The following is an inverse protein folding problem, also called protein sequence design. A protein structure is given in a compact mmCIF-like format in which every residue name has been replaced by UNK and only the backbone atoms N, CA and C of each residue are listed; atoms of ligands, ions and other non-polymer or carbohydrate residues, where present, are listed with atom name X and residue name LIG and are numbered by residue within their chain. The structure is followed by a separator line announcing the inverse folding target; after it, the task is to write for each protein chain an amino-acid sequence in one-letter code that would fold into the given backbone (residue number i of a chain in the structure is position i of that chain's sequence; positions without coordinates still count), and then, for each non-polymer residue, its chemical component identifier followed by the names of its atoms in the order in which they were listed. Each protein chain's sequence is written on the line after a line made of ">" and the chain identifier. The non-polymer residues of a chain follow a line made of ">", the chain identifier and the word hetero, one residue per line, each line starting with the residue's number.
data_IF_697787156252
#
_entry.id   IF_697787156252
#
_cell.length_a   1.000
_cell.length_b   1.000
_cell.length_c   1.000
_cell.angle_alpha   90.00
_cell.angle_beta   90.00
_cell.angle_gamma   90.00
#
_symmetry.space_group_name_H-M   'P 1'
#
loop_
_entity.id
_entity.type
_entity.pdbx_description
1 polymer ?
#
# COMPACT_ATOMS: atom_id res chain seq x y z
N UNK A 1 -2.60 22.98 23.94
CA UNK A 1 -2.57 22.02 25.69
C UNK A 1 -1.03 22.85 26.41
N UNK A 2 -1.65 23.28 27.99
CA UNK A 2 -0.62 23.79 29.22
C UNK A 2 -0.75 22.58 29.74
N UNK A 3 0.35 21.18 30.05
CA UNK A 3 0.28 20.20 30.88
C UNK A 3 1.53 20.35 31.84
N UNK A 4 1.39 20.14 33.32
CA UNK A 4 2.45 19.64 33.66
C UNK A 4 3.43 18.32 33.81
N UNK A 5 4.37 18.53 33.28
CA UNK A 5 5.04 17.24 32.41
C UNK A 5 5.42 16.68 33.55
N UNK A 6 4.91 14.88 33.24
CA UNK A 6 5.11 13.70 33.53
C UNK A 6 3.90 13.22 34.59
N UNK A 7 2.78 14.28 34.39
CA UNK A 7 1.45 14.22 34.88
C UNK A 7 0.44 13.88 33.84
N UNK A 8 -0.91 13.18 34.28
CA UNK A 8 -2.01 14.11 33.65
C UNK A 8 -3.29 15.18 33.50
N UNK A 9 -2.20 16.40 34.29
CA UNK A 9 -2.59 17.53 35.21
C UNK A 9 -2.00 18.35 33.77
N UNK A 10 -3.44 18.75 33.21
CA UNK A 10 -3.17 19.52 32.03
C UNK A 10 -4.25 20.38 31.72
N UNK A 11 -4.12 21.46 31.54
CA UNK A 11 -5.63 22.54 30.62
C UNK A 11 -5.45 22.66 29.16
N UNK A 12 -6.70 22.86 28.76
CA UNK A 12 -6.53 23.77 26.94
C UNK A 12 -6.72 25.03 27.14
N UNK A 13 -6.13 25.86 26.43
CA UNK A 13 -6.42 27.05 26.52
C UNK A 13 -7.80 27.86 25.83
N UNK A 14 -8.25 28.52 26.58
CA UNK A 14 -9.18 29.61 26.19
C UNK A 14 -9.26 30.10 24.45
N UNK A 15 -10.35 31.00 24.37
CA UNK A 15 -9.87 31.37 22.75
C UNK A 15 -9.14 32.78 22.57
N UNK A 16 -8.91 33.46 23.72
CA UNK A 16 -7.67 34.20 23.31
C UNK A 16 -6.36 33.72 24.01
N UNK A 17 -6.09 32.56 24.43
CA UNK A 17 -5.06 31.55 24.77
C UNK A 17 -4.80 32.06 26.04
N UNK A 18 -5.68 32.32 26.98
CA UNK A 18 -5.51 32.29 28.07
C UNK A 18 -5.34 30.66 28.88
N UNK A 19 -4.90 30.68 30.39
CA UNK A 19 -4.69 28.93 31.08
C UNK A 19 -4.94 29.79 32.44
N UNK A 20 -4.86 28.46 33.01
CA UNK A 20 -5.26 28.56 34.54
C UNK A 20 -4.90 27.28 34.71
N UNK A 21 -4.05 26.73 35.66
CA UNK A 21 -3.26 25.48 35.84
C UNK A 21 -2.71 25.83 37.52
N UNK A 22 -3.41 25.01 38.34
CA UNK A 22 -2.77 24.42 39.59
C UNK A 22 -1.59 23.46 39.52
N UNK A 23 -0.11 23.52 39.95
CA UNK A 23 0.97 23.15 39.94
C UNK A 23 2.21 23.11 40.63
N UNK A 24 2.79 22.29 40.78
CA UNK A 24 3.63 22.21 41.63
C UNK A 24 5.09 23.11 41.19
N UNK A 25 5.30 23.83 42.52
CA UNK A 25 6.66 24.93 42.00
C UNK A 25 7.90 24.23 41.46
N UNK A 26 8.20 22.97 41.94
CA UNK A 26 9.52 22.32 41.47
C UNK A 26 8.99 21.39 40.16
N UNK A 27 8.06 21.65 39.55
CA UNK A 27 7.65 20.63 37.98
C UNK A 27 7.89 21.69 36.95
N UNK A 28 7.60 20.99 36.10
CA UNK A 28 8.09 22.58 34.40
C UNK A 28 6.73 21.99 33.57
N UNK A 29 6.35 23.15 33.21
CA UNK A 29 5.33 23.05 32.06
C UNK A 29 5.74 22.51 30.74
N UNK A 30 4.82 21.64 29.82
CA UNK A 30 4.68 21.57 29.10
C UNK A 30 3.69 22.08 27.85
N UNK A 31 4.25 22.88 26.84
CA UNK A 31 3.33 24.01 26.47
C UNK A 31 3.40 23.09 24.82
N UNK A 32 2.15 22.76 24.54
CA UNK A 32 2.17 22.29 23.06
C UNK A 32 1.30 22.73 21.97
N UNK A 33 1.26 22.51 21.05
CA UNK A 33 0.27 23.20 20.35
C UNK A 33 0.80 22.73 18.35
N UNK A 34 -1.16 22.11 17.57
CA UNK A 34 -0.04 21.46 16.82
C UNK A 34 0.33 22.81 15.75
N UNK A 35 1.23 22.87 15.25
CA UNK A 35 2.28 23.40 14.06
C UNK A 35 3.38 24.46 14.84
N UNK A 36 3.18 24.05 16.57
CA UNK A 36 4.27 24.49 17.15
C UNK A 36 5.45 24.16 17.38
N UNK A 37 6.41 24.73 17.83
CA UNK A 37 7.38 23.40 19.09
C UNK A 37 6.77 23.57 20.32
N UNK A 38 6.96 22.55 20.74
CA UNK A 38 6.77 21.75 21.83
C UNK A 38 7.60 22.89 23.22
N UNK A 39 7.20 23.81 23.70
CA UNK A 39 8.36 24.08 25.08
C UNK A 39 8.38 23.47 26.48
N UNK A 40 9.21 23.71 26.67
CA UNK A 40 9.25 23.39 28.66
C UNK A 40 9.60 24.86 29.17
N UNK A 41 8.94 25.38 30.37
CA UNK A 41 9.24 25.74 31.13
C UNK A 41 9.53 25.48 32.98
N UNK A 42 10.35 25.92 32.85
CA UNK A 42 10.52 25.44 34.61
C UNK A 42 9.18 26.71 35.28
N UNK A 43 8.27 26.45 36.43
CA UNK A 43 7.63 27.05 37.14
C UNK A 43 8.03 28.40 38.20
N UNK A 44 9.02 27.68 39.08
CA UNK A 44 9.99 28.22 39.67
C UNK A 44 8.98 28.90 41.07
N UNK A 45 8.67 30.65 41.00
CA UNK A 45 8.23 31.07 41.91
C UNK A 45 7.46 32.03 40.87
N UNK A 46 7.55 31.88 39.53
CA UNK A 46 6.78 32.84 39.33
C UNK A 46 4.88 32.60 38.89
N UNK A 47 4.53 33.33 38.68
CA UNK A 47 2.76 32.77 38.90
C UNK A 47 2.08 33.38 37.80
N UNK A 48 2.47 34.01 36.47
CA UNK A 48 2.51 34.28 35.56
C UNK A 48 3.52 34.28 34.31
N UNK A 49 2.88 33.77 33.34
CA UNK A 49 3.53 33.67 32.36
C UNK A 49 2.99 34.01 30.77
N UNK A 50 3.85 34.71 29.86
CA UNK A 50 3.72 35.18 28.81
C UNK A 50 4.50 34.19 27.53
N UNK A 51 3.11 33.08 27.45
CA UNK A 51 4.73 32.49 26.22
C UNK A 51 4.15 32.13 24.78
N UNK A 52 5.24 32.81 24.41
CA UNK A 52 4.96 32.73 22.84
C UNK A 52 5.78 31.68 21.87
N UNK A 53 4.86 31.04 21.48
CA UNK A 53 5.35 30.09 20.55
C UNK A 53 5.94 30.30 19.49
N UNK A 54 7.05 29.08 19.08
CA UNK A 54 7.57 29.55 17.72
C UNK A 54 6.71 28.53 16.75
N UNK A 55 6.61 29.26 15.74
CA UNK A 55 6.32 28.01 14.67
C UNK A 55 7.01 26.70 14.30
N UNK A 56 6.51 25.70 14.26
CA UNK A 56 7.47 24.17 14.12
C UNK A 56 7.80 24.35 12.73
N UNK A 57 8.53 25.23 12.29
CA UNK A 57 9.38 24.98 10.86
C UNK A 57 10.30 24.05 10.42
N UNK A 58 10.24 23.19 11.63
CA UNK A 58 10.16 21.49 11.18
C UNK A 58 8.81 20.97 10.23
N UNK A 59 8.49 21.67 9.57
CA UNK A 59 7.40 20.81 8.80
C UNK A 59 8.56 19.96 7.49
N UNK A 60 8.58 18.59 7.74
CA UNK A 60 9.20 17.80 7.04
C UNK A 60 8.99 18.34 5.51
N UNK A 61 9.93 19.33 5.51
CA UNK A 61 10.13 19.60 4.33
C UNK A 61 9.91 18.14 3.57
N UNK A 62 8.88 18.01 2.56
CA UNK A 62 8.64 16.52 1.69
C UNK A 62 9.14 16.82 0.69
N UNK A 63 10.36 16.26 1.03
CA UNK A 63 11.41 16.20 -0.23
C UNK A 63 11.06 15.21 -1.07
N UNK A 64 10.87 15.58 -2.59
CA UNK A 64 10.65 14.29 -3.29
C UNK A 64 12.34 14.27 -3.89
N UNK A 65 12.36 12.86 -4.51
CA UNK A 65 13.29 12.40 -5.10
C UNK A 65 13.21 12.65 -6.45
N UNK A 66 13.85 13.21 -7.44
CA UNK A 66 14.02 13.70 -8.52
C UNK A 66 15.42 13.31 -9.43
N UNK A 67 15.32 12.40 -10.10
CA UNK A 67 16.31 11.89 -10.71
C UNK A 67 17.83 11.50 -9.80
N UNK A 68 18.88 12.54 -10.29
CA UNK A 68 20.19 11.98 -9.44
C UNK A 68 19.93 12.87 -8.50
N UNK A 69 18.95 13.60 -8.03
CA UNK A 69 18.91 14.41 -6.72
C UNK A 69 17.53 14.93 -5.84
N UNK A 70 17.59 15.07 -4.69
CA UNK A 70 16.36 15.49 -3.87
C UNK A 70 15.88 16.82 -4.45
N UNK A 71 14.86 17.12 -4.42
CA UNK A 71 14.21 18.61 -4.77
C UNK A 71 13.27 18.67 -3.47
N UNK A 72 12.96 19.93 -2.52
CA UNK A 72 11.58 19.89 -2.03
C UNK A 72 10.85 19.92 -2.72
N UNK A 73 9.16 19.25 -2.11
CA UNK A 73 8.34 19.29 -3.25
C UNK A 73 7.77 20.50 -3.50
N UNK A 74 7.72 21.87 -2.36
CA UNK A 74 7.62 22.84 -2.65
C UNK A 74 8.02 23.63 -3.83
N UNK A 75 9.51 23.14 -4.36
CA UNK A 75 10.39 23.65 -4.98
C UNK A 75 10.36 23.34 -6.74
N UNK A 76 9.11 22.33 -6.33
CA UNK A 76 8.88 21.74 -7.88
C UNK A 76 7.38 21.84 -8.45
N UNK A 77 7.86 22.97 -9.52
CA UNK A 77 6.63 23.06 -10.74
C UNK A 77 5.40 21.77 -11.02
N UNK A 78 5.78 20.95 -11.06
CA UNK A 78 5.17 19.68 -11.88
C UNK A 78 4.08 19.37 -10.87
N UNK A 79 2.82 18.96 -11.01
CA UNK A 79 1.98 17.65 -10.03
C UNK A 79 2.79 16.87 -9.77
N UNK A 80 3.67 16.69 -8.49
CA UNK A 80 3.51 15.34 -7.69
C UNK A 80 2.27 14.55 -6.86
N UNK A 81 2.12 13.38 -7.07
CA UNK A 81 1.16 12.81 -5.70
C UNK A 81 1.99 12.22 -4.75
N UNK A 82 1.91 11.70 -3.63
CA UNK A 82 3.32 10.79 -2.95
C UNK A 82 1.63 10.66 -2.00
N UNK A 83 2.37 8.93 -1.88
CA UNK A 83 1.93 8.58 -0.65
C UNK A 83 2.88 7.95 0.32
N UNK A 84 2.70 8.04 1.79
CA UNK A 84 3.76 7.88 2.86
C UNK A 84 3.16 5.57 2.98
N UNK A 85 4.19 5.25 3.48
CA UNK A 85 4.17 3.94 4.03
C UNK A 85 2.98 3.89 5.39
N UNK A 86 2.68 4.39 6.17
CA UNK A 86 1.24 4.97 6.81
C UNK A 86 0.24 4.36 6.17
N UNK A 87 -0.03 5.40 4.97
CA UNK A 87 -1.07 5.34 4.12
C UNK A 87 -1.38 3.71 3.59
N UNK A 88 -0.06 3.12 2.84
CA UNK A 88 0.14 2.01 2.41
C UNK A 88 -0.39 0.87 3.31
N UNK A 89 -0.13 0.84 4.52
CA UNK A 89 -0.71 -0.07 5.85
C UNK A 89 -1.42 0.10 5.92
N UNK A 90 -2.18 1.56 6.10
CA UNK A 90 -3.66 1.39 6.35
C UNK A 90 -4.39 0.99 5.41
N UNK A 91 -4.36 0.82 4.23
CA UNK A 91 -5.01 0.37 3.19
C UNK A 91 -5.76 -1.03 3.16
N UNK A 92 -4.72 -2.22 4.43
CA UNK A 92 -5.08 -3.40 4.20
C UNK A 92 -5.04 -4.31 3.26
N UNK A 93 -4.05 -3.84 2.13
CA UNK A 93 -4.18 -4.49 0.98
C UNK A 93 -2.25 -5.38 1.35
N UNK A 94 -1.76 -6.29 0.68
CA UNK A 94 -1.06 -7.32 0.85
C UNK A 94 0.09 -6.81 -0.05
N UNK A 95 0.06 -6.01 -0.92
CA UNK A 95 1.17 -5.39 -1.91
C UNK A 95 0.64 -4.07 -2.01
N UNK A 96 2.14 -3.32 -2.60
CA UNK A 96 2.68 -1.91 -2.40
C UNK A 96 1.08 -0.47 -3.45
N UNK A 97 1.14 -2.30 -4.80
CA UNK A 97 0.66 -1.73 -5.91
C UNK A 97 -1.13 -1.47 -5.39
N UNK A 98 -1.68 -2.45 -4.88
CA UNK A 98 -2.91 -2.35 -4.86
C UNK A 98 -3.27 -1.27 -3.23
N UNK A 99 -2.38 -0.89 -2.36
CA UNK A 99 -2.05 0.27 -1.47
C UNK A 99 -2.31 1.44 -2.30
N UNK A 100 -1.95 1.80 -3.05
CA UNK A 100 -1.98 2.89 -3.89
C UNK A 100 -3.74 3.04 -4.75
N UNK A 101 -4.14 2.03 -4.82
CA UNK A 101 -5.41 1.99 -5.47
C UNK A 101 -6.88 3.15 -4.83
N UNK A 102 -7.04 4.16 -5.49
CA UNK A 102 -7.99 5.26 -5.06
C UNK A 102 -7.22 6.15 -3.85
N UNK A 103 -6.08 6.25 -3.92
CA UNK A 103 -4.93 6.94 -2.65
C UNK A 103 -4.74 8.29 -3.45
N UNK A 104 -4.44 8.03 -4.93
CA UNK A 104 -3.79 9.19 -6.11
C UNK A 104 -4.74 9.71 -6.66
N UNK A 105 -4.93 11.16 -7.02
CA UNK A 105 -5.64 11.45 -8.20
C UNK A 105 -5.31 11.42 -9.36
N UNK A 106 -5.41 11.26 -10.41
CA UNK A 106 -5.23 11.00 -11.68
C UNK A 106 -4.39 9.82 -12.21
N UNK A 107 -4.58 8.38 -11.19
CA UNK A 107 -3.70 7.38 -11.14
C UNK A 107 -5.06 6.28 -11.12
N UNK A 108 -4.96 5.52 -11.77
CA UNK A 108 -5.70 4.25 -12.21
C UNK A 108 -4.82 2.94 -11.93
N UNK A 109 -5.26 2.32 -11.12
CA UNK A 109 -4.36 1.15 -11.03
C UNK A 109 -5.45 -0.61 -10.82
N UNK A 110 -4.92 -1.01 -11.60
CA UNK A 110 -6.41 -2.14 -12.12
C UNK A 110 -5.29 -3.59 -12.20
N UNK A 111 -6.16 -4.26 -10.91
CA UNK A 111 -4.88 -5.79 -10.89
C UNK A 111 -5.65 -6.76 -12.45
N UNK A 112 -4.44 -7.15 -13.00
CA UNK A 112 -4.86 -7.77 -14.51
C UNK A 112 -5.31 -9.00 -14.40
N UNK A 113 -5.29 -9.63 -13.18
CA UNK A 113 -6.13 -11.19 -13.00
C UNK A 113 -6.62 -11.56 -11.47
N UNK A 114 -6.91 -12.20 -11.28
CA UNK A 114 -7.26 -12.37 -9.75
C UNK A 114 -6.18 -13.41 -8.93
N UNK A 115 -5.18 -13.99 -9.95
CA UNK A 115 -4.55 -15.14 -9.49
C UNK A 115 -3.53 -14.57 -8.53
N UNK A 116 -3.12 -15.33 -7.35
CA UNK A 116 -1.83 -14.90 -6.89
C UNK A 116 -0.87 -14.39 -6.84
N UNK A 117 0.01 -13.76 -6.60
CA UNK A 117 0.88 -12.86 -6.94
C UNK A 117 0.85 -11.85 -8.91
N UNK A 118 -0.05 -11.71 -8.47
CA UNK A 118 -0.83 -11.26 -9.74
C UNK A 118 -0.24 -9.64 -10.38
N UNK A 119 -0.26 -9.31 -11.69
CA UNK A 119 0.05 -8.28 -12.51
C UNK A 119 -0.93 -7.24 -11.69
N UNK A 120 0.00 -5.67 -12.00
CA UNK A 120 -0.83 -4.56 -11.81
C UNK A 120 -0.69 -3.78 -13.36
N UNK A 121 -2.23 -3.31 -13.84
CA UNK A 121 -1.77 -2.33 -14.79
C UNK A 121 -1.50 -1.22 -14.04
N UNK A 122 -1.33 -0.52 -14.38
CA UNK A 122 -0.57 1.38 -13.94
C UNK A 122 -0.88 2.41 -14.77
N UNK A 123 -1.93 3.10 -15.41
CA UNK A 123 -2.27 4.08 -15.93
C UNK A 123 -2.16 5.49 -15.31
N UNK A 124 -1.57 6.47 -15.57
CA UNK A 124 -1.11 8.06 -15.16
C UNK A 124 -1.77 8.75 -16.30
N UNK A 125 -2.92 9.65 -16.11
CA UNK A 125 -3.77 10.11 -16.84
C UNK A 125 -4.53 9.98 -17.98
N UNK A 126 -4.23 8.36 -17.87
CA UNK A 126 -5.20 7.46 -18.86
C UNK A 126 -4.59 7.34 -20.03
N UNK A 127 -4.56 6.53 -21.33
CA UNK A 127 -4.23 6.16 -22.86
C UNK A 127 -3.48 7.31 -23.49
N UNK A 128 -2.13 7.31 -23.60
CA UNK A 128 -2.15 8.31 -24.30
C UNK A 128 -0.84 7.31 -25.75
N UNK A 129 -1.35 6.13 -26.06
CA UNK A 129 -0.49 5.91 -26.89
C UNK A 129 -1.32 4.87 -27.54
N UNK A 130 -1.68 4.51 -29.07
CA UNK A 130 -2.52 4.12 -29.63
C UNK A 130 -2.14 2.23 -30.11
N UNK A 131 -0.66 2.13 -29.50
CA UNK A 131 0.24 0.54 -29.82
C UNK A 131 1.08 0.77 -29.59
N UNK A 132 1.83 1.19 -28.51
CA UNK A 132 2.95 1.46 -27.67
C UNK A 132 2.74 1.11 -26.19
N UNK A 133 3.71 0.70 -25.20
CA UNK A 133 3.34 0.41 -23.88
C UNK A 133 2.58 1.40 -23.05
N UNK A 134 1.67 1.34 -22.15
CA UNK A 134 0.63 2.49 -21.48
C UNK A 134 1.36 2.04 -20.13
N UNK A 135 2.52 1.64 -19.83
CA UNK A 135 2.88 1.48 -18.22
C UNK A 135 3.96 2.30 -17.85
N UNK A 136 4.17 3.18 -16.73
CA UNK A 136 4.67 3.80 -16.09
C UNK A 136 6.24 3.26 -16.00
N UNK A 137 7.20 4.75 -16.31
CA UNK A 137 8.48 4.01 -15.65
C UNK A 137 8.46 4.12 -14.00
N UNK A 138 9.40 2.65 -13.54
CA UNK A 138 9.31 2.19 -12.26
C UNK A 138 10.56 2.78 -11.92
N UNK A 139 10.87 3.18 -10.98
CA UNK A 139 12.02 3.78 -10.49
C UNK A 139 12.43 3.63 -9.15
N UNK A 140 13.67 2.89 -8.33
CA UNK A 140 13.28 2.30 -7.64
C UNK A 140 14.94 2.87 -6.71
N UNK A 141 14.97 3.81 -5.36
CA UNK A 141 16.03 4.67 -5.21
C UNK A 141 16.72 5.06 -6.09
N UNK A 142 16.17 5.48 -7.50
CA UNK A 142 17.01 6.20 -8.62
C UNK A 142 17.44 5.30 -9.34
N UNK A 143 17.59 3.95 -9.35
CA UNK A 143 17.43 2.85 -10.39
C UNK A 143 15.98 2.56 -11.14
N UNK A 144 16.09 2.78 -12.50
CA UNK A 144 15.04 2.96 -13.37
C UNK A 144 14.95 1.36 -13.81
N UNK A 145 13.28 0.86 -13.83
CA UNK A 145 13.28 -0.54 -14.95
C UNK A 145 12.67 -1.77 -13.71
N UNK A 146 13.18 -1.44 -12.47
CA UNK A 146 12.39 -2.22 -11.29
C UNK A 146 11.05 -2.83 -11.15
N UNK A 147 10.93 -4.00 -10.72
CA UNK A 147 9.68 -4.35 -10.59
C UNK A 147 8.58 -4.31 -9.47
N UNK A 148 7.58 -3.60 -9.08
CA UNK A 148 6.88 -3.34 -7.54
C UNK A 148 6.38 -4.24 -7.78
N UNK A 149 6.34 -5.28 -8.12
CA UNK A 149 5.39 -6.70 -7.44
C UNK A 149 6.81 -7.32 -6.57
N UNK A 150 7.81 -6.82 -7.04
CA UNK A 150 9.20 -7.73 -5.97
C UNK A 150 9.26 -7.10 -4.92
N UNK A 151 9.14 -5.71 -4.98
CA UNK A 151 9.50 -5.11 -3.42
C UNK A 151 8.38 -5.70 -2.42
N UNK A 152 9.36 -5.84 -1.29
CA UNK A 152 8.23 -5.74 0.00
C UNK A 152 7.76 -4.31 0.41
N UNK A 153 5.66 -4.55 1.15
CA UNK A 153 5.45 -2.65 0.85
C UNK A 153 5.97 -2.66 2.14
N UNK A 154 6.60 -3.06 3.04
CA UNK A 154 7.21 -3.23 4.51
C UNK A 154 8.33 -2.58 4.34
N UNK A 155 8.79 -2.40 3.47
CA UNK A 155 10.32 -1.58 3.11
C UNK A 155 10.62 -0.79 2.19
N UNK A 156 9.15 -0.14 1.91
CA UNK A 156 8.60 1.33 1.31
C UNK A 156 8.76 2.39 1.85
N UNK A 157 9.40 3.09 2.10
CA UNK A 157 9.34 4.73 3.15
C UNK A 157 8.20 5.85 2.22
N UNK A 158 8.32 5.68 1.14
CA UNK A 158 6.96 6.81 0.24
C UNK A 158 7.00 6.11 -1.27
N UNK A 159 6.42 6.42 -1.96
CA UNK A 159 5.56 6.52 -3.56
C UNK A 159 5.29 7.68 -3.63
N UNK A 160 6.48 8.75 -4.75
CA UNK A 160 5.81 9.74 -5.12
C UNK A 160 5.41 9.62 -6.84
N UNK A 161 4.41 9.56 -7.59
CA UNK A 161 4.12 10.12 -8.92
C UNK A 161 4.26 11.41 -9.53
N UNK A 162 5.59 11.23 -10.49
CA UNK A 162 5.69 12.53 -11.64
C UNK A 162 4.67 11.94 -12.62
N UNK A 163 3.76 13.03 -12.54
CA UNK A 163 3.20 13.16 -13.86
C UNK A 163 3.00 14.12 -15.16
N UNK A 164 4.44 15.09 -14.51
CA UNK A 164 4.03 16.07 -16.05
C UNK A 164 5.25 16.32 -16.75
N UNK A 165 5.54 16.72 -17.86
CA UNK A 165 6.83 16.49 -18.52
C UNK A 165 7.80 17.05 -17.93
N UNK A 166 7.31 17.90 -17.41
CA UNK A 166 8.84 18.44 -17.28
C UNK A 166 9.82 18.54 -15.80
N UNK A 167 8.94 17.32 -15.23
CA UNK A 167 8.90 16.38 -13.84
C UNK A 167 9.90 15.31 -14.24
N UNK A 168 8.95 14.39 -15.52
CA UNK A 168 9.85 13.59 -16.04
C UNK A 168 10.40 13.61 -17.15
N UNK A 169 11.77 14.57 -17.49
CA UNK A 169 12.25 15.19 -18.67
C UNK A 169 13.33 14.36 -18.16
N UNK A 170 14.02 14.10 -17.47
CA UNK A 170 15.08 13.70 -17.10
C UNK A 170 15.54 11.80 -17.26
N UNK A 171 14.20 11.45 -16.95
CA UNK A 171 13.60 9.62 -17.72
C UNK A 171 14.01 10.02 -18.83
N UNK A 172 13.66 11.03 -20.12
CA UNK A 172 13.73 10.97 -21.49
C UNK A 172 12.21 10.54 -21.75
N UNK A 173 12.59 9.80 -23.01
CA UNK A 173 11.27 9.20 -23.57
C UNK A 173 11.16 7.82 -22.51
N UNK A 174 11.43 7.12 -22.14
CA UNK A 174 10.89 6.06 -21.50
C UNK A 174 9.76 6.59 -20.51
N UNK A 175 9.74 8.16 -19.98
CA UNK A 175 8.67 8.04 -18.66
C UNK A 175 7.41 8.91 -19.21
N UNK A 176 7.28 8.74 -20.87
CA UNK A 176 6.32 9.86 -21.83
C UNK A 176 5.13 9.17 -20.97
N UNK A 177 4.78 7.93 -20.12
CA UNK A 177 3.71 7.22 -19.13
C UNK A 177 3.65 8.08 -18.24
N UNK A 178 4.55 8.97 -17.45
CA UNK A 178 4.67 9.06 -16.62
C UNK A 178 5.71 8.42 -15.63
N UNK A 179 5.82 8.70 -14.36
CA UNK A 179 7.70 7.96 -13.39
C UNK A 179 6.67 7.26 -12.05
N UNK A 180 6.90 6.25 -11.73
CA UNK A 180 6.51 6.06 -10.36
C UNK A 180 7.76 5.80 -9.35
N UNK A 181 8.28 6.68 -8.65
CA UNK A 181 9.15 6.94 -7.69
C UNK A 181 8.87 6.28 -6.38
N UNK A 182 9.64 5.18 -6.01
CA UNK A 182 9.35 4.23 -5.34
C UNK A 182 11.16 4.56 -3.83
N UNK A 183 10.70 5.38 -3.12
CA UNK A 183 11.82 5.51 -2.19
C UNK A 183 11.80 4.18 -1.15
N UNK A 184 12.58 3.85 -0.54
CA UNK A 184 12.88 2.51 0.31
C UNK A 184 13.34 3.11 1.65
N UNK A 185 12.92 2.48 2.95
CA UNK A 185 13.71 2.96 4.19
C UNK A 185 15.16 2.36 3.83
N UNK A 186 15.48 3.63 4.82
CA UNK A 186 17.04 4.06 5.20
C UNK A 186 17.46 3.38 6.22
N UNK A 187 18.80 3.27 6.79
CA UNK A 187 19.47 3.58 8.06
C UNK A 187 19.07 5.06 8.85
N UNK A 188 19.26 4.71 10.04
CA UNK A 188 18.94 6.10 10.68
C UNK A 188 20.31 6.26 11.74
N UNK A 189 20.84 7.10 12.11
CA UNK A 189 21.81 7.20 13.47
C UNK A 189 21.10 6.71 14.19
N UNK A 190 21.68 6.08 15.16
CA UNK A 190 21.44 5.76 16.71
C UNK A 190 21.39 4.13 16.56
N UNK A 191 20.58 3.87 18.18
CA UNK A 191 20.50 2.57 18.22
C UNK A 191 20.14 1.26 17.53
N UNK A 192 20.47 0.13 17.41
CA UNK A 192 19.96 -1.13 16.99
C UNK A 192 18.36 -0.54 17.18
N UNK A 193 17.39 -0.76 16.23
CA UNK A 193 16.15 -0.93 15.88
C UNK A 193 15.52 -2.25 15.26
N UNK A 194 15.14 -3.07 15.73
CA UNK A 194 14.46 -4.55 15.45
C UNK A 194 12.98 -3.82 15.26
N UNK A 195 11.97 -3.92 13.90
CA UNK A 195 11.07 -4.08 14.33
C UNK A 195 10.76 -5.56 12.82
N UNK A 196 9.66 -5.70 13.77
CA UNK A 196 8.76 -7.08 12.99
C UNK A 196 7.32 -6.68 12.86
N UNK A 197 6.85 -7.17 11.47
CA UNK A 197 5.72 -6.69 10.92
C UNK A 197 5.07 -8.35 10.54
N UNK A 198 3.76 -8.92 10.96
CA UNK A 198 3.37 -9.96 10.06
C UNK A 198 1.66 -9.71 10.68
N UNK A 199 1.39 -10.51 9.24
CA UNK A 199 -0.42 -10.73 9.66
C UNK A 199 -0.22 -12.29 8.75
N UNK A 200 -2.04 -12.87 9.07
CA UNK A 200 -2.34 -13.64 8.70
C UNK A 200 -3.83 -13.52 8.51
N UNK A 201 -4.13 -14.11 6.87
CA UNK A 201 -5.60 -13.89 7.26
C UNK A 201 -5.92 -15.18 5.88
N UNK A 202 -7.34 -15.06 5.74
CA UNK A 202 -7.76 -15.96 4.61
C UNK A 202 -8.60 -14.60 3.89
N UNK A 203 -8.95 -15.31 2.56
CA UNK A 203 -9.97 -14.19 1.37
C UNK A 203 -10.92 -15.86 0.89
N UNK A 204 -12.26 -15.02 0.82
CA UNK A 204 -12.84 -15.76 0.47
C UNK A 204 -13.85 -14.79 -0.98
N UNK A 205 -14.92 -15.37 -1.97
CA UNK A 205 -15.34 -14.88 -2.73
C UNK A 205 -17.08 -13.90 -1.83
N UNK A 206 -17.25 -13.07 -1.79
CA UNK A 206 -17.96 -12.24 -1.03
C UNK A 206 -19.86 -12.35 -1.44
N UNK A 207 -19.23 -12.49 -2.91
CA UNK A 207 -20.28 -12.30 -4.13
C UNK A 207 -19.96 -13.14 -5.17
N UNK A 208 -20.54 -14.46 -4.72
CA UNK A 208 -20.69 -15.49 -6.13
C UNK A 208 -21.81 -15.50 -7.18
N UNK A 209 -21.83 -15.02 -8.43
CA UNK A 209 -22.87 -14.89 -9.12
C UNK A 209 -23.75 -16.65 -9.16
N UNK A 210 -25.01 -16.36 -9.16
CA UNK A 210 -25.64 -17.26 -8.56
C UNK A 210 -25.67 -18.00 -10.36
N UNK A 211 -25.29 -19.75 -9.73
CA UNK A 211 -25.14 -20.17 -11.17
C UNK A 211 -26.14 -21.01 -11.34
N UNK A 212 -26.76 -21.54 -12.14
CA UNK A 212 -27.33 -22.40 -13.22
C UNK A 212 -27.40 -23.87 -12.28
N UNK A 213 -28.21 -24.03 -11.22
CA UNK A 213 -28.71 -25.73 -10.75
C UNK A 213 -28.36 -26.90 -11.91
N UNK A 214 -28.34 -28.15 -11.14
CA UNK A 214 -28.14 -29.13 -12.24
C UNK A 214 -29.58 -29.39 -12.71
N UNK A 215 -30.69 -29.11 -12.32
CA UNK A 215 -32.28 -29.08 -12.69
C UNK A 215 -32.35 -27.92 -13.75
N UNK A 216 -32.00 -26.80 -13.28
CA UNK A 216 -31.96 -26.50 -14.28
C UNK A 216 -31.29 -25.63 -15.39
N UNK A 217 -30.28 -26.44 -15.54
CA UNK A 217 -29.42 -26.80 -16.79
C UNK A 217 -30.35 -28.12 -17.65
N UNK A 218 -30.95 -29.32 -17.16
CA UNK A 218 -31.52 -29.85 -17.90
C UNK A 218 -32.39 -29.83 -18.25
N UNK A 219 -33.87 -28.78 -17.54
CA UNK A 219 -34.42 -28.20 -18.11
C UNK A 219 -34.12 -26.94 -19.18
N UNK A 220 -33.00 -26.22 -19.37
CA UNK A 220 -32.30 -25.19 -20.76
C UNK A 220 -32.21 -26.37 -21.81
N UNK A 221 -30.96 -27.45 -21.09
CA UNK A 221 -31.12 -27.92 -22.33
C UNK A 221 -32.00 -29.03 -23.09
N UNK A 222 -33.08 -29.15 -22.63
CA UNK A 222 -34.42 -29.93 -22.96
C UNK A 222 -35.26 -28.40 -23.62
N UNK A 223 -35.54 -28.30 -23.62
CA UNK A 223 -35.89 -25.88 -23.87
C UNK A 223 -35.18 -25.63 -25.31
N UNK A 224 -34.27 -26.25 -24.74
CA UNK A 224 -32.95 -25.81 -26.07
C UNK A 224 -33.21 -26.36 -27.24
N UNK A 225 -32.95 -27.46 -27.07
CA UNK A 225 -33.05 -28.51 -28.57
C UNK A 225 -34.95 -28.58 -28.59
N UNK A 226 -35.59 -28.65 -27.93
CA UNK A 226 -36.91 -28.01 -28.29
C UNK A 226 -37.06 -26.69 -29.19
N UNK A 227 -36.22 -26.20 -28.99
CA UNK A 227 -36.22 -24.83 -29.95
C UNK A 227 -35.92 -25.12 -31.66
N UNK A 228 -34.95 -26.02 -31.21
CA UNK A 228 -34.52 -26.37 -32.68
C UNK A 228 -35.16 -27.23 -33.21
N UNK A 229 -35.75 -28.17 -32.48
CA UNK A 229 -36.88 -29.43 -33.59
C UNK A 229 -38.05 -28.38 -33.68
N UNK A 230 -38.78 -28.08 -34.49
CA UNK A 230 -39.95 -27.31 -34.70
C UNK A 230 -40.74 -26.90 -33.18
N UNK A 231 -40.27 -27.11 -32.28
CA UNK A 231 -41.63 -26.98 -30.71
C UNK A 231 -41.44 -28.61 -30.43
N UNK A 232 -41.08 -29.34 -30.63
CA UNK A 232 -40.92 -30.66 -30.27
C UNK A 232 -39.78 -30.97 -29.36
N UNK A 233 -40.28 -31.90 -28.03
CA UNK A 233 -39.54 -32.33 -27.74
C UNK A 233 -39.11 -33.55 -27.75
N UNK A 234 -37.76 -33.96 -27.81
CA UNK A 234 -37.01 -35.35 -27.94
C UNK A 234 -36.55 -35.71 -27.14
N UNK A 235 -36.57 -37.60 -26.85
CA UNK A 235 -36.16 -38.11 -25.54
C UNK A 235 -34.72 -37.62 -25.59
N UNK A 236 -34.44 -37.61 -24.02
CA UNK A 236 -33.61 -37.70 -23.33
C UNK A 236 -32.32 -37.91 -23.52
N UNK A 237 -31.97 -39.44 -24.45
CA UNK A 237 -30.92 -39.73 -24.69
C UNK A 237 -30.57 -39.15 -25.89
N UNK A 238 -31.30 -38.36 -26.62
CA UNK A 238 -30.64 -37.66 -27.72
C UNK A 238 -30.34 -35.92 -27.14
N UNK A 239 -30.07 -35.93 -25.25
CA UNK A 239 -29.83 -34.52 -25.64
C UNK A 239 -28.46 -34.89 -24.42
N UNK A 240 -28.31 -36.20 -23.39
CA UNK A 240 -27.67 -36.08 -22.63
C UNK A 240 -26.76 -37.39 -23.02
N UNK A 241 -25.61 -37.75 -22.28
CA UNK A 241 -24.69 -38.62 -22.62
C UNK A 241 -25.52 -40.00 -21.48
N UNK A 242 -24.79 -41.07 -21.66
CA UNK A 242 -25.36 -42.12 -20.90
C UNK A 242 -25.20 -41.83 -19.36
N UNK A 243 -23.71 -41.27 -18.95
CA UNK A 243 -23.25 -40.71 -17.47
C UNK A 243 -24.22 -39.76 -16.95
N UNK A 244 -24.32 -38.48 -18.02
CA UNK A 244 -25.32 -38.02 -17.52
C UNK A 244 -26.65 -38.07 -17.59
N UNK A 245 -27.36 -38.65 -18.20
CA UNK A 245 -28.52 -39.68 -17.76
C UNK A 245 -28.71 -40.18 -16.43
N UNK A 246 -27.98 -41.10 -16.28
CA UNK A 246 -27.11 -41.40 -14.83
C UNK A 246 -27.42 -40.60 -13.47
N UNK A 247 -26.79 -39.37 -13.61
CA UNK A 247 -27.00 -38.06 -13.12
C UNK A 247 -27.99 -37.49 -12.54
N UNK A 248 -28.78 -37.31 -14.03
CA UNK A 248 -30.06 -37.17 -13.44
C UNK A 248 -31.13 -37.84 -13.21
N UNK A 249 -31.02 -39.39 -13.10
CA UNK A 249 -32.37 -40.48 -12.67
C UNK A 249 -31.84 -40.35 -10.99
N UNK A 250 -30.42 -40.48 -10.60
CA UNK A 250 -29.99 -40.07 -9.55
C UNK A 250 -30.16 -39.12 -8.49
N UNK A 251 -29.96 -38.23 -9.13
CA UNK A 251 -30.47 -36.15 -8.61
C UNK A 251 -29.40 -35.96 -8.38
N UNK A 252 -28.04 -36.82 -8.32
CA UNK A 252 -26.79 -36.23 -8.20
C UNK A 252 -25.97 -35.20 -9.29
N UNK A 253 -26.21 -34.10 -9.01
CA UNK A 253 -25.48 -33.17 -9.77
C UNK A 253 -24.35 -32.89 -9.00
N UNK A 254 -23.09 -32.18 -9.84
CA UNK A 254 -21.82 -32.07 -9.36
C UNK A 254 -21.70 -30.40 -9.46
N UNK A 255 -21.18 -29.69 -8.51
CA UNK A 255 -21.06 -28.24 -8.16
C UNK A 255 -19.61 -28.07 -8.35
N UNK A 256 -19.34 -27.70 -9.48
CA UNK A 256 -18.47 -27.27 -10.06
C UNK A 256 -17.93 -25.64 -9.58
N UNK A 257 -18.25 -24.92 -9.08
CA UNK A 257 -17.58 -23.81 -8.72
C UNK A 257 -17.45 -23.98 -7.41
N UNK A 258 -17.84 -25.14 -6.51
CA UNK A 258 -17.60 -25.34 -5.03
C UNK A 258 -16.58 -26.31 -5.31
N UNK A 259 -16.39 -27.34 -6.23
CA UNK A 259 -14.94 -27.94 -6.42
C UNK A 259 -14.12 -27.21 -6.63
N UNK A 260 -14.30 -26.26 -7.12
CA UNK A 260 -12.93 -25.65 -7.74
C UNK A 260 -12.25 -24.28 -6.74
N UNK A 261 -13.66 -23.67 -5.94
CA UNK A 261 -13.14 -22.74 -5.16
C UNK A 261 -12.76 -22.96 -4.06
N UNK A 262 -11.83 -22.31 -3.23
CA UNK A 262 -11.48 -22.90 -1.75
C UNK A 262 -11.73 -20.98 -1.27
N UNK A 263 -11.50 -20.84 0.63
CA UNK A 263 -11.23 -20.26 0.79
C UNK A 263 -9.50 -20.00 0.94
N UNK A 264 -8.82 -18.88 0.53
CA UNK A 264 -7.66 -18.54 0.12
C UNK A 264 -6.78 -18.27 1.27
N UNK A 265 -5.68 -19.10 2.25
CA UNK A 265 -4.74 -18.52 3.33
C UNK A 265 -3.81 -17.26 2.50
N UNK A 266 -3.75 -17.01 3.41
CA UNK A 266 -2.51 -15.73 3.03
C UNK A 266 -1.55 -15.45 4.23
N UNK A 267 -0.55 -15.24 4.47
CA UNK A 267 0.53 -14.67 5.45
C UNK A 267 1.51 -13.62 5.07
N UNK A 268 2.39 -12.90 5.77
CA UNK A 268 3.40 -12.00 5.65
C UNK A 268 4.12 -11.97 6.56
N UNK A 269 5.12 -12.04 6.80
CA UNK A 269 5.86 -11.86 8.07
C UNK A 269 7.40 -10.94 7.35
N UNK A 270 7.66 -9.86 8.15
CA UNK A 270 8.80 -9.01 7.75
C UNK A 270 9.58 -8.76 9.28
N UNK A 271 10.24 -8.97 8.92
CA UNK A 271 11.78 -8.62 10.15
C UNK A 271 12.71 -7.87 9.31
N UNK A 272 13.11 -6.38 10.43
CA UNK A 272 13.91 -5.37 9.98
C UNK A 272 14.79 -5.03 10.70
N UNK A 273 15.85 -4.47 10.56
CA UNK A 273 16.80 -3.85 11.62
C UNK A 273 17.66 -2.46 11.06
N UNK A 274 17.79 -1.69 11.71
CA UNK A 274 18.01 -0.59 11.15
C UNK A 274 18.68 -0.49 12.19
N UNK A 275 19.94 0.97 11.74
CA UNK A 275 20.86 1.82 12.69
C UNK A 275 22.25 2.33 12.41
N UNK A 276 22.97 2.54 13.09
CA UNK A 276 24.18 3.23 12.40
C UNK A 276 24.40 4.32 13.59
N UNK A 277 25.61 5.23 12.84
CA UNK A 277 26.21 6.54 13.47
C UNK A 277 26.95 7.32 12.39
N UNK A 278 27.31 8.57 12.59
CA UNK A 278 27.58 9.28 11.87
C UNK A 278 28.62 8.72 10.76
N UNK A 279 29.38 7.87 10.47
CA UNK A 279 30.55 7.39 9.76
C UNK A 279 29.00 5.90 8.45
N UNK A 280 28.28 5.60 9.31
CA UNK A 280 27.64 4.55 8.71
C UNK A 280 26.42 4.33 9.02
N UNK A 281 25.37 4.29 8.44
CA UNK A 281 23.57 3.84 8.87
C UNK A 281 23.49 2.27 7.74
N UNK A 282 22.60 1.65 8.22
CA UNK A 282 22.37 0.37 7.64
C UNK A 282 21.03 0.08 8.00
N UNK A 283 20.18 -0.45 6.76
CA UNK A 283 18.86 -0.78 7.00
C UNK A 283 18.88 -2.27 6.57
N UNK A 284 18.62 -3.75 7.16
CA UNK A 284 18.49 -5.03 6.73
C UNK A 284 17.36 -5.35 6.68
N UNK A 285 16.64 -6.12 6.07
CA UNK A 285 15.50 -6.55 6.28
C UNK A 285 15.10 -8.00 5.60
N UNK A 286 14.68 -8.89 5.76
CA UNK A 286 13.75 -10.10 5.88
C UNK A 286 12.15 -10.58 5.49
N UNK A 287 11.92 -10.66 4.61
CA UNK A 287 10.11 -10.72 4.43
C UNK A 287 10.16 -12.32 3.58
N UNK A 288 9.15 -12.83 4.16
CA UNK A 288 8.15 -13.97 3.59
C UNK A 288 6.97 -13.89 3.46
N UNK A 289 6.74 -14.11 2.13
CA UNK A 289 5.09 -13.95 2.06
C UNK A 289 3.91 -15.11 0.65
N UNK A 290 3.32 -15.80 1.65
CA UNK A 290 2.28 -16.68 1.00
C UNK A 290 1.29 -16.49 0.64
N UNK A 291 0.58 -16.64 -0.25
CA UNK A 291 -0.64 -16.37 -0.67
C UNK A 291 -1.37 -17.93 -1.41
N UNK A 292 -2.30 -18.29 -0.92
CA UNK A 292 -3.42 -19.82 -2.07
C UNK A 292 -4.50 -18.45 -2.47
N UNK A 293 -4.48 -19.48 -4.27
CA UNK A 293 -5.64 -19.38 -4.56
C UNK A 293 -6.78 -19.47 -4.23
N UNK A 294 -8.15 -18.39 -4.91
CA UNK A 294 -9.39 -19.02 -4.53
C UNK A 294 -9.84 -19.86 -5.33
N UNK A 295 -8.82 -20.40 -6.73
CA UNK A 295 -9.23 -21.31 -7.37
C UNK A 295 -7.89 -22.09 -7.70
N UNK A 296 -8.09 -23.31 -7.74
CA UNK A 296 -6.87 -24.77 -7.40
C UNK A 296 -6.54 -24.90 -8.26
N UNK A 297 -5.64 -25.56 -8.63
CA UNK A 297 -4.27 -24.92 -7.78
C UNK A 297 -3.20 -23.79 -8.24
N UNK A 298 -3.51 -22.75 -7.09
CA UNK A 298 -2.93 -21.83 -7.64
C UNK A 298 -2.39 -21.35 -6.14
N UNK A 299 -0.77 -21.33 -6.17
CA UNK A 299 -0.82 -20.35 -4.96
C UNK A 299 0.82 -19.48 -5.27
N UNK A 300 1.36 -18.68 -4.53
CA UNK A 300 2.27 -17.78 -4.81
C UNK A 300 3.13 -17.67 -3.23
N UNK A 301 4.61 -17.74 -3.53
CA UNK A 301 5.09 -17.68 -2.18
C UNK A 301 6.60 -16.76 -2.65
N UNK A 302 6.83 -15.39 -1.99
CA UNK A 302 7.76 -14.31 -2.47
C UNK A 302 8.68 -14.64 -1.26
N UNK A 303 10.10 -15.04 -1.41
CA UNK A 303 11.56 -13.98 -0.25
C UNK A 303 11.99 -13.16 -0.52
N UNK A 304 11.98 -12.06 0.47
CA UNK A 304 12.72 -10.97 0.35
C UNK A 304 13.97 -10.80 1.29
N UNK A 305 15.35 -10.49 0.59
CA UNK A 305 16.55 -10.29 1.22
C UNK A 305 16.54 -8.34 0.86
N UNK A 306 16.97 -7.60 1.92
CA UNK A 306 17.07 -6.32 1.49
C UNK A 306 18.23 -5.99 2.56
N UNK A 307 19.86 -5.24 1.70
CA UNK A 307 20.70 -4.58 2.37
C UNK A 307 21.11 -3.60 1.80
N UNK A 308 20.54 -2.45 2.60
CA UNK A 308 21.27 -1.08 2.44
C UNK A 308 22.39 -0.09 3.07
N UNK A 309 23.38 -0.04 2.85
CA UNK A 309 24.37 0.55 4.02
C UNK A 309 24.81 1.80 3.09
N UNK A 310 24.47 3.23 3.87
CA UNK A 310 24.92 4.52 3.54
C UNK A 310 26.24 4.51 4.17
N UNK A 311 27.43 5.15 3.46
CA UNK A 311 28.77 5.15 4.17
C UNK A 311 29.25 6.55 4.14
N UNK A 312 29.05 7.43 5.17
CA UNK A 312 29.71 8.51 4.49
C UNK A 312 31.33 9.21 5.53
N UNK A 313 32.53 9.04 4.90
CA UNK A 313 33.64 8.25 5.27
C UNK A 313 34.25 9.84 6.19
N UNK A 314 34.08 11.31 5.30
CA UNK A 314 34.43 11.78 5.89
C UNK A 314 33.00 13.42 5.42
N UNK A 315 33.50 14.41 6.09
CA UNK A 315 32.23 15.47 6.02
C UNK A 315 32.49 15.49 4.69
N UNK A 316 33.82 15.50 4.32
CA UNK A 316 34.34 16.20 2.99
C UNK A 316 33.80 15.50 1.56
N UNK A 317 33.53 14.06 1.88
CA UNK A 317 33.06 13.29 0.71
C UNK A 317 31.84 12.68 1.18
N UNK A 318 30.91 13.44 -0.06
CA UNK A 318 29.30 12.53 -0.10
C UNK A 318 29.21 11.87 -1.31
#
# INVERSE_FOLDING_TARGET
>A
TVMEKGTTNGIVTDLDGNFSLTVFPSHKLQISYVGFQTQELNIGSNRSFKIVLKEDTELLDEVVVVGYGSVKKSDLTGAVASVSTQDLIRSGRTDAVGAMQGALPGVQIQRSNSKPGGEYNILIRGLNTISGSTSPLIVVDGVPGASLSNLNPDDIEKIDILKDASSTAIYGSRATNGVVMVTTKRGKIGKVKIDYSGYAGYRKYTNMPDMMSGEEYVQLAREAKRAGNNNKYVDDSQIFTASELKAIQDGNYFDWVDAVSSPAFMTNHTISATGGNEMATYALSAGYYFEDGMLEPQEYSRYNLRAVVDVEPSKYMK
#
